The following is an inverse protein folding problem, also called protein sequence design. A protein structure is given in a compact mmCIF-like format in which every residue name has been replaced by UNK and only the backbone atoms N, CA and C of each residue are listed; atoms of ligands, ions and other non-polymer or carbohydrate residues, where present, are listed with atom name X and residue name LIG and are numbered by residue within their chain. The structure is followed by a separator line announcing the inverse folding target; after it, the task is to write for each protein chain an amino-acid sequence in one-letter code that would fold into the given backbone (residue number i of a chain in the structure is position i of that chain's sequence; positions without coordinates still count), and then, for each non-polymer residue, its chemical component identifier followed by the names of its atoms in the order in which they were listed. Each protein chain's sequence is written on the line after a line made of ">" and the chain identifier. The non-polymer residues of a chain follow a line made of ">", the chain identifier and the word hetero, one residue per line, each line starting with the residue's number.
data_IF_015027943605
#
_entry.id   IF_015027943605
#
_cell.length_a   1.000
_cell.length_b   1.000
_cell.length_c   1.000
_cell.angle_alpha   90.00
_cell.angle_beta   90.00
_cell.angle_gamma   90.00
#
_symmetry.space_group_name_H-M   'P 1'
#
loop_
_entity.id
_entity.type
_entity.pdbx_description
1 polymer ?
#
# COMPACT_ATOMS: atom_id res chain seq x y z
N UNK A 1 14.69 12.07 22.46
CA UNK A 1 16.01 11.63 22.45
C UNK A 1 17.23 11.44 22.42
N UNK A 2 17.69 10.33 23.77
CA UNK A 2 19.47 10.18 23.99
C UNK A 2 20.00 10.52 22.85
N UNK A 3 20.14 10.21 21.20
CA UNK A 3 20.71 9.77 20.59
C UNK A 3 21.22 11.32 20.43
N UNK A 4 22.60 11.64 20.34
CA UNK A 4 23.57 12.84 19.48
C UNK A 4 23.51 12.63 18.45
N UNK A 5 23.16 13.85 17.31
CA UNK A 5 23.28 13.57 16.37
C UNK A 5 25.29 14.22 16.00
N UNK A 6 25.93 14.11 15.31
CA UNK A 6 27.38 13.89 14.72
C UNK A 6 26.83 15.15 13.76
N UNK A 7 26.90 16.74 14.33
CA UNK A 7 26.99 18.11 12.98
C UNK A 7 27.78 17.92 12.12
N UNK A 8 29.38 17.59 12.65
CA UNK A 8 30.30 17.82 12.16
C UNK A 8 30.63 17.17 10.91
N UNK A 9 30.23 15.63 10.97
CA UNK A 9 30.52 14.78 10.51
C UNK A 9 29.31 14.93 9.61
N UNK A 10 28.26 15.23 9.49
CA UNK A 10 27.16 15.52 8.56
C UNK A 10 27.57 16.77 7.81
N UNK A 11 28.51 18.24 8.23
CA UNK A 11 28.52 18.95 7.42
C UNK A 11 29.82 18.28 6.66
N UNK A 12 31.07 17.37 6.97
CA UNK A 12 31.74 17.29 6.27
C UNK A 12 31.17 15.98 5.13
N UNK A 13 30.54 15.49 5.36
CA UNK A 13 30.05 14.88 4.54
C UNK A 13 29.01 15.32 3.43
N UNK A 14 28.60 16.24 3.40
CA UNK A 14 27.46 17.46 2.78
C UNK A 14 28.99 18.72 1.87
N UNK A 15 29.46 18.97 2.66
CA UNK A 15 30.74 19.73 1.77
C UNK A 15 31.12 18.89 0.81
N UNK A 16 32.02 17.38 1.12
CA UNK A 16 32.81 16.81 -0.16
C UNK A 16 31.98 17.30 -1.61
N UNK A 17 29.99 17.03 -1.80
CA UNK A 17 29.34 16.69 -2.24
C UNK A 17 29.11 18.53 -3.13
N UNK A 18 29.17 19.25 -2.12
CA UNK A 18 29.39 20.49 -2.31
C UNK A 18 30.38 21.64 -3.10
N UNK A 19 31.59 20.76 -2.46
CA UNK A 19 32.83 20.92 -3.47
C UNK A 19 33.04 20.61 -5.16
N UNK A 20 31.95 19.23 -5.17
CA UNK A 20 32.16 19.00 -6.55
C UNK A 20 31.18 19.36 -7.25
N UNK A 21 30.02 19.98 -7.25
CA UNK A 21 29.00 20.65 -7.81
C UNK A 21 28.99 22.44 -7.54
N UNK A 22 30.19 23.06 -7.00
CA UNK A 22 30.46 24.49 -6.53
C UNK A 22 29.23 25.44 -5.98
N UNK A 23 28.92 24.78 -5.16
CA UNK A 23 27.86 25.56 -4.11
C UNK A 23 28.52 25.26 -2.69
N UNK A 24 27.73 26.29 -1.77
CA UNK A 24 27.70 26.00 -0.12
C UNK A 24 27.20 25.02 0.29
N UNK A 25 27.61 24.46 1.42
CA UNK A 25 26.97 23.43 2.45
C UNK A 25 25.55 23.64 2.41
N UNK A 26 25.15 24.48 2.82
CA UNK A 26 23.76 25.16 2.82
C UNK A 26 22.88 24.65 1.73
N UNK A 27 23.64 25.53 0.58
CA UNK A 27 22.62 25.39 -0.37
C UNK A 27 22.93 23.84 -0.88
N UNK A 28 23.55 22.76 -0.77
CA UNK A 28 23.81 21.38 -1.39
C UNK A 28 22.78 20.99 -0.33
N UNK A 29 22.95 21.14 0.86
CA UNK A 29 21.46 20.34 2.04
C UNK A 29 20.41 20.91 1.64
N UNK A 30 19.79 22.16 1.31
CA UNK A 30 18.81 22.41 1.09
C UNK A 30 18.50 21.60 -0.50
N UNK A 31 19.22 21.55 -1.33
CA UNK A 31 19.25 20.64 -2.59
C UNK A 31 19.14 19.61 -2.47
N UNK A 32 19.64 18.61 -1.16
CA UNK A 32 19.14 17.28 -1.06
C UNK A 32 18.26 17.13 -0.68
N UNK A 33 17.29 18.04 0.17
CA UNK A 33 16.30 17.51 0.91
C UNK A 33 14.93 18.06 -0.37
N UNK A 34 15.21 18.87 -1.33
CA UNK A 34 14.14 19.00 -2.34
C UNK A 34 14.43 18.10 -3.17
N UNK A 35 15.12 17.27 -3.50
CA UNK A 35 15.28 16.47 -4.59
C UNK A 35 14.81 14.91 -4.36
N UNK A 36 14.50 14.79 -2.56
CA UNK A 36 14.28 13.97 -1.85
C UNK A 36 12.59 13.88 -1.34
N UNK A 37 12.29 15.27 -1.42
CA UNK A 37 10.30 15.69 -1.59
C UNK A 37 10.08 15.28 -2.78
N UNK A 38 10.71 16.12 -3.94
CA UNK A 38 10.63 15.58 -5.42
C UNK A 38 10.33 14.01 -5.25
N UNK A 39 10.97 13.19 -5.05
CA UNK A 39 11.01 11.77 -5.37
C UNK A 39 9.55 11.43 -5.00
N UNK A 40 9.51 11.74 -3.33
CA UNK A 40 8.32 11.36 -2.73
C UNK A 40 6.82 11.81 -3.21
N UNK A 41 6.91 13.00 -3.77
CA UNK A 41 6.07 13.43 -4.39
C UNK A 41 5.83 13.17 -5.59
N UNK A 42 6.50 12.58 -6.47
CA UNK A 42 6.30 11.21 -7.74
C UNK A 42 5.66 10.22 -6.98
N UNK A 43 6.10 9.38 -6.16
CA UNK A 43 5.49 8.38 -5.65
C UNK A 43 3.82 8.82 -4.92
N UNK A 44 3.60 10.06 -4.31
CA UNK A 44 2.35 10.49 -4.03
C UNK A 44 1.71 10.48 -5.24
N UNK A 45 1.75 11.05 -6.42
CA UNK A 45 0.92 11.30 -7.25
C UNK A 45 0.93 10.28 -8.38
N UNK A 46 2.18 9.04 -8.58
CA UNK A 46 1.19 7.54 -8.88
C UNK A 46 0.43 6.93 -8.18
N UNK A 47 0.64 6.72 -6.97
CA UNK A 47 -0.64 6.20 -6.42
C UNK A 47 -1.78 6.54 -6.60
N UNK A 48 -1.92 8.15 -6.23
CA UNK A 48 -2.55 9.10 -6.75
C UNK A 48 -4.01 9.10 -8.06
N UNK A 49 -2.57 8.89 -8.97
CA UNK A 49 -3.29 9.58 -10.48
C UNK A 49 -3.42 7.93 -11.02
N UNK A 50 -3.09 7.24 -10.86
CA UNK A 50 -3.42 5.44 -11.03
C UNK A 50 -4.78 5.06 -10.71
N UNK A 51 -5.19 5.74 -9.54
CA UNK A 51 -6.33 5.28 -9.06
C UNK A 51 -7.40 6.30 -9.18
N UNK A 52 -7.16 7.51 -10.16
CA UNK A 52 -7.97 8.67 -10.50
C UNK A 52 -8.56 9.59 -9.13
N UNK A 53 -7.45 8.99 -8.62
CA UNK A 53 -7.79 10.41 -7.05
C UNK A 53 -7.49 11.67 -7.04
N UNK A 54 -8.30 12.79 -6.54
CA UNK A 54 -7.51 14.00 -6.15
C UNK A 54 -7.06 14.59 -4.93
N UNK A 55 -5.83 14.90 -4.91
CA UNK A 55 -4.87 15.09 -3.49
C UNK A 55 -5.15 15.85 -2.84
N UNK A 56 -6.36 17.20 -3.40
CA UNK A 56 -7.13 17.89 -2.25
C UNK A 56 -7.93 17.52 -1.49
N UNK A 57 -8.85 15.67 -1.75
CA UNK A 57 -9.76 15.06 -1.23
C UNK A 57 -8.79 14.33 0.32
N UNK A 58 -7.51 14.52 -0.10
CA UNK A 58 -7.00 13.97 1.22
C UNK A 58 -6.12 14.55 1.85
N UNK A 59 -5.97 13.89 2.98
CA UNK A 59 -5.32 14.00 4.47
C UNK A 59 -3.90 13.31 4.46
N UNK A 60 -2.81 14.40 4.19
CA UNK A 60 -1.27 13.23 4.69
C UNK A 60 -0.69 12.97 6.01
N UNK A 61 -0.70 11.94 6.09
CA UNK A 61 -0.14 11.16 7.12
C UNK A 61 1.06 10.68 7.28
N UNK A 62 2.17 11.53 8.19
CA UNK A 62 3.92 11.84 7.97
C UNK A 62 3.79 10.89 9.52
N UNK A 63 4.46 9.58 9.08
CA UNK A 63 5.14 9.04 10.19
C UNK A 63 6.46 8.44 10.23
N UNK A 64 6.73 7.48 10.89
CA UNK A 64 8.36 6.75 10.87
C UNK A 64 8.96 8.14 11.45
N UNK A 65 10.45 7.90 11.57
CA UNK A 65 11.79 8.70 12.04
C UNK A 65 11.69 9.64 11.43
N UNK A 66 11.54 9.59 9.46
CA UNK A 66 11.92 11.11 8.92
C UNK A 66 10.46 12.00 8.07
N UNK A 67 9.46 10.77 7.82
CA UNK A 67 8.36 11.41 7.76
C UNK A 67 8.15 12.66 8.21
N UNK A 68 7.86 12.74 9.20
CA UNK A 68 7.33 14.39 10.07
C UNK A 68 8.18 15.41 9.48
N UNK A 69 9.60 15.64 9.15
CA UNK A 69 10.64 16.21 9.06
C UNK A 69 10.02 16.92 7.46
N UNK A 70 9.31 16.52 6.38
CA UNK A 70 9.17 16.29 5.39
C UNK A 70 7.60 16.54 4.94
N UNK A 71 6.49 16.64 6.24
CA UNK A 71 5.26 17.02 5.75
C UNK A 71 4.63 18.43 5.23
N UNK A 72 5.75 19.14 5.94
CA UNK A 72 5.54 20.87 5.65
C UNK A 72 5.81 21.06 4.18
N UNK A 73 6.88 20.71 3.72
CA UNK A 73 7.42 20.65 2.12
C UNK A 73 6.13 20.41 1.13
N UNK A 74 6.08 18.69 1.31
CA UNK A 74 4.96 17.48 0.53
C UNK A 74 3.65 18.40 0.63
N UNK A 75 3.00 18.91 1.34
CA UNK A 75 1.06 19.37 1.42
C UNK A 75 1.50 20.57 0.21
N UNK A 76 2.35 21.16 0.03
CA UNK A 76 1.68 22.03 -0.91
C UNK A 76 2.45 22.07 -2.11
N UNK A 77 3.22 21.43 -2.57
CA UNK A 77 3.82 20.03 -3.87
C UNK A 77 2.77 19.52 -3.80
N UNK A 78 2.15 18.40 -3.42
CA UNK A 78 1.02 17.35 -3.62
C UNK A 78 0.05 18.02 -3.54
N UNK A 79 -0.46 19.34 -3.37
CA UNK A 79 -2.00 20.13 -3.37
C UNK A 79 -2.22 19.59 -2.20
N UNK A 80 -2.11 18.78 -1.21
CA UNK A 80 -2.84 17.89 -0.28
C UNK A 80 -3.03 19.14 0.89
N UNK A 81 -4.16 19.25 1.79
CA UNK A 81 -4.56 20.71 2.30
C UNK A 81 -4.26 20.83 3.52
N UNK A 82 -4.30 19.59 3.92
CA UNK A 82 -4.08 19.17 5.47
C UNK A 82 -3.08 17.81 5.91
N UNK A 83 -2.56 17.93 7.12
CA UNK A 83 -1.76 17.46 7.30
C UNK A 83 -1.91 16.55 8.26
N UNK A 84 -0.99 15.25 9.30
CA UNK A 84 -0.94 15.03 10.68
C UNK A 84 0.03 14.01 10.40
N UNK A 85 0.59 14.52 11.81
CA UNK A 85 1.83 13.73 12.48
C UNK A 85 0.94 13.27 13.49
N UNK A 86 1.43 11.99 13.95
CA UNK A 86 0.41 10.99 15.35
C UNK A 86 1.41 11.48 16.15
N UNK A 87 0.87 11.75 17.70
CA UNK A 87 1.55 11.45 18.92
C UNK A 87 3.02 9.97 18.44
N UNK A 88 3.70 10.01 18.62
CA UNK A 88 5.13 9.40 18.49
C UNK A 88 5.35 8.88 17.39
N UNK A 89 5.43 9.40 16.42
CA UNK A 89 5.37 9.15 14.51
C UNK A 89 6.27 7.97 14.64
N UNK A 90 7.68 7.80 15.27
CA UNK A 90 8.59 7.13 15.06
C UNK A 90 7.84 5.28 15.25
N UNK A 91 6.91 5.72 16.42
CA UNK A 91 6.50 4.09 16.46
C UNK A 91 5.31 4.04 16.09
N UNK A 92 4.94 4.51 15.08
CA UNK A 92 3.15 4.55 14.44
C UNK A 92 2.77 3.11 14.44
N UNK A 93 4.15 2.92 13.01
CA UNK A 93 3.65 1.40 12.72
C UNK A 93 3.83 0.39 13.51
N UNK A 94 4.49 0.39 14.99
CA UNK A 94 4.06 -0.43 15.53
C UNK A 94 2.90 -0.51 16.15
N UNK A 95 2.44 0.56 16.43
CA UNK A 95 1.25 0.68 16.97
C UNK A 95 0.24 0.31 15.94
N UNK A 96 0.17 0.51 14.76
CA UNK A 96 -0.40 -0.16 13.78
C UNK A 96 -0.84 -1.63 13.70
N UNK A 97 -0.02 -2.23 13.99
CA UNK A 97 1.12 -3.61 13.93
C UNK A 97 -0.37 -3.97 15.53
N UNK A 98 -0.50 -3.35 16.55
CA UNK A 98 -1.29 -3.98 17.59
C UNK A 98 -2.41 -3.51 17.43
N UNK A 99 -3.01 -3.21 16.04
CA UNK A 99 -4.06 -2.59 15.62
C UNK A 99 -4.90 -3.42 14.73
N UNK A 100 -4.35 -4.23 14.21
CA UNK A 100 -4.84 -5.41 13.11
C UNK A 100 -5.19 -6.52 13.31
N UNK A 101 -6.06 -6.89 12.44
CA UNK A 101 -6.68 -8.37 12.57
C UNK A 101 -5.36 -9.52 11.83
N UNK A 102 -5.62 -10.25 12.47
CA UNK A 102 -4.92 -11.63 11.96
C UNK A 102 -5.41 -11.88 10.47
N UNK A 103 -4.58 -11.99 9.34
CA UNK A 103 -5.59 -11.78 7.65
C UNK A 103 -4.39 -13.25 7.34
N UNK A 104 -4.75 -14.02 6.75
CA UNK A 104 -4.06 -14.76 5.82
C UNK A 104 -4.98 -14.59 4.35
N UNK A 105 -4.23 -14.33 2.83
CA UNK A 105 -4.71 -14.63 2.17
C UNK A 105 -3.88 -15.78 0.91
N UNK A 106 -4.70 -16.36 0.26
CA UNK A 106 -4.43 -17.53 -0.29
C UNK A 106 -4.94 -17.02 -1.57
N UNK A 107 -4.40 -16.93 -2.98
CA UNK A 107 -4.80 -17.54 -4.25
C UNK A 107 -4.36 -18.56 -4.93
N UNK A 108 -5.20 -19.18 -5.93
CA UNK A 108 -5.04 -20.30 -6.68
C UNK A 108 -5.56 -19.45 -8.20
N UNK A 109 -4.33 -19.92 -9.23
CA UNK A 109 -4.80 -19.25 -10.32
C UNK A 109 -5.65 -20.80 -11.04
N UNK A 110 -6.77 -20.52 -11.96
CA UNK A 110 -8.02 -21.24 -12.44
C UNK A 110 -7.92 -20.35 -13.18
N UNK A 111 -7.83 -20.82 -14.67
CA UNK A 111 -7.94 -19.51 -15.83
C UNK A 111 -9.73 -19.98 -16.37
N UNK A 112 -10.09 -19.60 -16.59
CA UNK A 112 -11.74 -19.42 -17.06
C UNK A 112 -11.80 -18.29 -17.99
N UNK A 113 -12.58 -18.79 -18.46
CA UNK A 113 -13.35 -17.66 -19.60
C UNK A 113 -15.11 -17.33 -19.51
N UNK A 114 -15.69 -16.61 -19.69
CA UNK A 114 -16.96 -16.39 -19.54
C UNK A 114 -17.84 -16.93 -20.31
N UNK A 115 -17.21 -17.48 -21.87
CA UNK A 115 -17.88 -18.41 -22.61
C UNK A 115 -17.67 -20.37 -22.52
N UNK A 116 -16.60 -20.83 -21.35
CA UNK A 116 -16.20 -21.78 -20.54
C UNK A 116 -15.93 -21.52 -18.97
N UNK A 117 -17.20 -21.29 -18.52
CA UNK A 117 -16.72 -20.91 -17.09
C UNK A 117 -17.20 -22.29 -16.70
N UNK A 118 -16.61 -22.72 -15.62
CA UNK A 118 -17.08 -23.98 -14.95
C UNK A 118 -17.45 -23.98 -13.79
N UNK A 119 -18.91 -23.94 -13.25
CA UNK A 119 -18.94 -23.46 -11.68
C UNK A 119 -18.59 -24.68 -11.02
N UNK A 120 -18.65 -25.54 -11.19
CA UNK A 120 -18.52 -27.10 -9.99
C UNK A 120 -16.65 -26.97 -9.95
N UNK A 121 -15.71 -26.99 -11.14
CA UNK A 121 -14.54 -26.44 -10.79
C UNK A 121 -14.21 -25.14 -9.96
N UNK A 122 -14.57 -23.99 -9.89
CA UNK A 122 -14.89 -22.62 -9.74
C UNK A 122 -14.79 -22.96 -7.91
N UNK A 123 -16.26 -23.52 -7.94
CA UNK A 123 -16.43 -24.37 -6.27
C UNK A 123 -15.20 -24.81 -5.80
N UNK A 124 -14.79 -25.98 -6.60
CA UNK A 124 -13.95 -26.69 -5.93
C UNK A 124 -12.72 -26.01 -5.53
N UNK A 125 -12.38 -25.00 -6.32
CA UNK A 125 -11.26 -24.05 -6.25
C UNK A 125 -11.42 -23.08 -4.86
N UNK A 126 -12.53 -22.76 -4.87
CA UNK A 126 -12.69 -21.67 -3.66
C UNK A 126 -12.89 -22.39 -2.24
N UNK A 127 -13.14 -23.37 -2.51
CA UNK A 127 -13.74 -24.58 -0.82
C UNK A 127 -12.66 -24.83 -0.68
N UNK A 128 -11.30 -25.42 -1.45
CA UNK A 128 -9.74 -25.33 -1.31
C UNK A 128 -9.20 -24.74 -0.72
N UNK A 129 -9.75 -23.06 -0.88
CA UNK A 129 -8.58 -21.79 -0.84
C UNK A 129 -9.21 -21.56 0.85
N UNK A 130 -11.02 -22.04 0.85
CA UNK A 130 -11.28 -21.33 2.04
C UNK A 130 -10.36 -22.10 3.44
N UNK A 131 -10.39 -23.53 2.95
CA UNK A 131 -9.69 -24.73 4.03
C UNK A 131 -8.33 -24.13 3.79
N UNK A 132 -7.52 -23.86 3.27
CA UNK A 132 -6.57 -23.53 3.53
C UNK A 132 -5.97 -22.42 4.54
N UNK A 133 -7.21 -21.29 4.15
CA UNK A 133 -6.58 -20.31 4.95
C UNK A 133 -7.29 -20.09 6.16
N UNK A 134 -8.39 -20.55 6.44
CA UNK A 134 -8.82 -21.54 7.50
C UNK A 134 -7.72 -22.62 8.74
N UNK A 135 -7.74 -23.22 8.13
CA UNK A 135 -5.92 -23.66 9.00
C UNK A 135 -4.93 -23.41 9.15
N UNK A 136 -4.64 -22.88 8.17
CA UNK A 136 -3.52 -21.66 8.49
C UNK A 136 -3.59 -20.57 9.53
N UNK A 137 -4.95 -20.18 9.39
CA UNK A 137 -5.21 -19.39 11.11
C UNK A 137 -5.54 -20.15 12.20
N UNK A 138 -6.16 -21.19 11.81
CA UNK A 138 -6.88 -22.40 13.29
C UNK A 138 -5.25 -22.90 13.54
N UNK A 139 -4.04 -23.27 13.01
CA UNK A 139 -2.76 -23.35 13.35
C UNK A 139 -1.47 -22.24 14.08
N UNK A 140 -2.50 -21.35 14.04
CA UNK A 140 -1.82 -19.72 14.35
C UNK A 140 -2.38 -19.41 15.82
N UNK A 141 -3.67 -20.37 16.05
CA UNK A 141 -4.54 -20.39 17.24
C UNK A 141 -5.95 -18.88 17.09
N UNK A 142 -6.22 -18.93 15.96
CA UNK A 142 -7.14 -18.29 15.37
C UNK A 142 -8.61 -19.34 15.39
N UNK A 143 -9.25 -19.46 16.06
CA UNK A 143 -10.05 -20.84 15.62
C UNK A 143 -11.73 -19.98 16.08
N UNK A 144 -11.97 -18.86 16.26
CA UNK A 144 -13.37 -18.21 16.35
C UNK A 144 -13.31 -17.16 15.66
N UNK A 145 -14.86 -16.08 15.29
CA UNK A 145 -14.70 -15.23 14.23
C UNK A 145 -13.61 -15.09 12.83
N UNK A 146 -13.77 -16.00 12.56
CA UNK A 146 -12.85 -16.04 11.43
C UNK A 146 -13.76 -15.16 10.27
N UNK A 147 -13.62 -14.24 9.39
CA UNK A 147 -14.52 -14.11 8.36
C UNK A 147 -13.76 -14.36 6.98
N UNK A 148 -14.14 -14.76 6.19
CA UNK A 148 -13.96 -14.72 4.92
C UNK A 148 -14.23 -13.60 3.85
N UNK A 149 -13.15 -13.37 3.07
CA UNK A 149 -13.71 -12.52 2.34
C UNK A 149 -13.08 -13.25 0.81
N UNK A 150 -13.74 -12.62 -0.09
CA UNK A 150 -13.47 -13.74 -1.43
C UNK A 150 -13.71 -12.64 -2.62
N UNK A 151 -12.94 -12.81 -3.61
CA UNK A 151 -12.51 -12.50 -4.84
C UNK A 151 -12.11 -13.44 -6.05
N UNK A 152 -12.30 -12.35 -6.96
CA UNK A 152 -11.73 -12.94 -8.28
C UNK A 152 -10.66 -12.14 -8.98
N UNK A 153 -9.68 -12.49 -9.73
CA UNK A 153 -8.95 -11.80 -10.37
C UNK A 153 -9.43 -11.87 -11.95
N UNK A 154 -10.07 -11.03 -12.17
CA UNK A 154 -10.41 -10.61 -13.34
C UNK A 154 -9.78 -9.60 -14.56
N UNK A 155 -9.59 -9.77 -16.16
CA UNK A 155 -9.39 -9.08 -17.40
C UNK A 155 -10.07 -9.22 -18.29
N UNK A 156 -10.22 -8.44 -19.02
CA UNK A 156 -10.71 -8.50 -20.34
C UNK A 156 -9.51 -8.63 -21.46
N UNK A 157 -9.94 -9.75 -22.69
CA UNK A 157 -9.12 -10.28 -23.26
C UNK A 157 -8.20 -9.20 -24.10
N UNK A 158 -7.09 -9.65 -23.87
CA UNK A 158 -5.76 -8.59 -24.47
C UNK A 158 -5.42 -7.82 -23.29
N UNK A 159 -6.04 -8.08 -22.11
CA UNK A 159 -5.27 -7.06 -21.61
C UNK A 159 -3.92 -7.59 -20.45
N UNK A 160 -3.43 -6.69 -19.83
CA UNK A 160 -2.09 -7.49 -19.46
C UNK A 160 -1.95 -7.47 -17.73
N UNK A 161 -3.02 -6.21 -17.13
CA UNK A 161 -3.64 -6.30 -15.73
C UNK A 161 -4.71 -6.68 -15.41
N UNK A 162 -4.56 -7.25 -14.50
CA UNK A 162 -5.94 -7.82 -13.31
C UNK A 162 -6.83 -7.01 -12.97
N UNK A 163 -8.55 -7.18 -12.35
CA UNK A 163 -8.71 -6.44 -11.37
C UNK A 163 -9.93 -7.03 -10.56
N UNK A 164 -9.40 -6.86 -8.98
CA UNK A 164 -9.91 -8.04 -8.00
C UNK A 164 -11.37 -7.42 -8.03
N UNK A 165 -12.40 -8.39 -8.34
CA UNK A 165 -13.69 -8.39 -8.64
C UNK A 165 -14.47 -9.11 -7.13
N UNK A 166 -14.50 -8.54 -5.75
CA UNK A 166 -14.68 -8.88 -4.80
C UNK A 166 -15.99 -9.16 -5.23
N UNK A 167 -16.43 -10.54 -4.46
CA UNK A 167 -17.53 -11.36 -4.41
C UNK A 167 -18.37 -11.58 -3.23
N UNK A 168 -19.97 -11.59 -3.09
CA UNK A 168 -20.80 -11.73 -1.75
C UNK A 168 -21.25 -13.12 -1.35
N UNK A 169 -21.28 -13.91 -3.01
CA UNK A 169 -21.93 -15.31 -2.36
C UNK A 169 -20.75 -16.46 -2.43
N UNK A 170 -21.51 -17.24 -1.79
CA UNK A 170 -20.47 -18.66 -1.34
C UNK A 170 -19.96 -19.49 -2.68
N UNK A 171 -21.01 -19.41 -3.36
CA UNK A 171 -21.38 -20.87 -4.64
C UNK A 171 -21.15 -20.10 -5.94
N UNK A 172 -20.78 -20.59 -6.59
CA UNK A 172 -20.96 -20.37 -8.13
C UNK A 172 -21.89 -21.24 -8.69
N UNK A 173 -22.95 -20.44 -9.09
CA UNK A 173 -24.33 -21.22 -9.82
C UNK A 173 -24.59 -20.32 -11.28
N UNK A 174 -25.70 -20.84 -12.32
CA UNK A 174 -26.16 -19.86 -13.66
C UNK A 174 -26.33 -18.23 -12.66
N UNK A 175 -26.85 -18.24 -11.70
CA UNK A 175 -27.69 -16.62 -11.27
C UNK A 175 -26.54 -15.69 -11.01
N UNK A 176 -25.58 -16.42 -10.01
CA UNK A 176 -24.56 -15.89 -9.39
C UNK A 176 -23.52 -15.40 -10.56
N UNK A 177 -23.23 -16.29 -11.32
CA UNK A 177 -22.56 -16.40 -12.74
C UNK A 177 -22.74 -15.14 -13.69
N UNK A 178 -23.87 -14.99 -13.68
CA UNK A 178 -24.46 -13.53 -14.47
C UNK A 178 -24.19 -12.06 -13.56
N UNK A 179 -24.44 -12.16 -12.29
CA UNK A 179 -23.87 -10.76 -11.72
C UNK A 179 -22.02 -10.56 -12.13
N UNK A 180 -21.48 -11.26 -12.34
CA UNK A 180 -20.19 -11.33 -12.18
C UNK A 180 -19.54 -10.62 -13.34
N UNK A 181 -20.49 -11.10 -14.38
CA UNK A 181 -20.03 -10.12 -16.30
C UNK A 181 -21.17 -8.73 -16.38
N UNK A 182 -21.18 -8.55 -15.59
CA UNK A 182 -22.61 -7.10 -15.39
C UNK A 182 -21.48 -5.55 -15.36
#
# INVERSE_FOLDING_TARGET
>A
GEMALDTEAAKTAVAKVAGEIDKSVEETALGIIQIANNNMIGALRSVLTERGLDPRDFTLLAFGGAGPVHISDLMPLANIPSGIVPNHPGQFSAFGFTMTDARIDVERTAPMTSKAFRPDHANDVMADLVRESTAALSDQGYTSSIEIQRSLEMRYFGQNHELEVPIDFERFDDETIASIWQ
#
